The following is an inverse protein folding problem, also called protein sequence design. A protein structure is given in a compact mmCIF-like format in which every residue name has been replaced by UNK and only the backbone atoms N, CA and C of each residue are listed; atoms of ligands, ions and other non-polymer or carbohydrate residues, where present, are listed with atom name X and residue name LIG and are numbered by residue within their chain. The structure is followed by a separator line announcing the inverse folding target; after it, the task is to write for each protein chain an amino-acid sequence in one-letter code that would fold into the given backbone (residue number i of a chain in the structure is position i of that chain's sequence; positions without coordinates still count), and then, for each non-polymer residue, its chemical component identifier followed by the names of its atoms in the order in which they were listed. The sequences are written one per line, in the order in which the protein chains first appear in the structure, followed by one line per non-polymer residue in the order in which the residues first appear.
data_IF_391643341137
#
_entry.id   IF_391643341137
#
_cell.length_a   1.000
_cell.length_b   1.000
_cell.length_c   1.000
_cell.angle_alpha   90.00
_cell.angle_beta   90.00
_cell.angle_gamma   90.00
#
_symmetry.space_group_name_H-M   'P 1'
#
loop_
_entity.id
_entity.type
_entity.pdbx_description
1 polymer ?
#
# COMPACT_ATOMS: atom_id res chain seq x y z
N UNK A 1 -42.40 57.04 48.60
CA UNK A 1 -43.34 55.84 49.10
C UNK A 1 -42.66 54.66 48.87
N UNK A 2 -43.62 53.60 49.25
CA UNK A 2 -43.10 52.02 49.60
C UNK A 2 -41.61 51.25 48.94
N UNK A 3 -40.92 51.00 49.66
CA UNK A 3 -40.43 50.17 50.87
C UNK A 3 -42.01 48.79 50.79
N UNK A 4 -41.02 47.68 51.41
CA UNK A 4 -41.18 46.30 50.78
C UNK A 4 -40.76 45.73 49.62
N UNK A 5 -40.05 44.34 49.72
CA UNK A 5 -39.55 43.35 50.92
C UNK A 5 -39.20 42.22 49.44
N UNK A 6 -37.72 41.51 50.30
CA UNK A 6 -37.75 41.28 51.38
C UNK A 6 -36.03 41.75 51.78
N UNK A 7 -35.01 41.40 52.45
CA UNK A 7 -34.99 39.84 53.30
C UNK A 7 -33.99 38.48 52.33
N UNK A 8 -33.60 38.05 52.58
CA UNK A 8 -32.66 37.24 53.86
C UNK A 8 -31.44 37.02 53.92
N UNK A 9 -31.28 37.46 55.68
CA UNK A 9 -30.12 36.48 56.43
C UNK A 9 -28.64 35.32 55.66
N UNK A 10 -27.93 35.44 56.04
CA UNK A 10 -27.15 36.03 57.32
C UNK A 10 -25.68 36.04 57.43
N UNK A 11 -25.08 36.23 58.63
CA UNK A 11 -23.89 36.21 59.61
C UNK A 11 -23.72 35.08 59.01
N UNK A 12 -21.83 34.70 58.95
CA UNK A 12 -20.42 34.59 59.74
C UNK A 12 -20.54 33.51 60.89
N UNK A 13 -19.20 32.98 60.07
CA UNK A 13 -18.06 32.27 60.99
C UNK A 13 -16.87 32.59 60.29
N UNK A 14 -16.15 32.93 60.86
CA UNK A 14 -15.12 33.23 62.36
C UNK A 14 -14.45 31.78 62.51
N UNK A 15 -13.20 31.75 62.07
CA UNK A 15 -11.74 31.74 62.39
C UNK A 15 -10.69 32.19 61.54
N UNK A 16 -9.65 32.78 62.07
CA UNK A 16 -9.14 33.48 63.20
C UNK A 16 -8.02 33.08 63.45
N UNK A 17 -6.67 33.45 63.34
CA UNK A 17 -5.37 33.63 64.08
C UNK A 17 -4.49 34.91 63.80
N UNK A 18 -3.71 35.73 64.28
CA UNK A 18 -3.28 36.60 63.91
C UNK A 18 -1.58 36.52 64.02
N UNK A 19 -0.91 36.01 63.57
CA UNK A 19 0.84 35.48 63.63
C UNK A 19 1.24 36.62 62.64
N UNK A 20 1.94 37.38 63.03
CA UNK A 20 3.17 38.56 63.47
C UNK A 20 4.76 38.22 62.68
N UNK A 21 5.24 38.90 62.33
CA UNK A 21 6.29 39.26 61.86
C UNK A 21 7.28 38.04 61.84
N UNK A 22 8.16 37.59 60.87
CA UNK A 22 9.84 37.52 61.01
C UNK A 22 10.37 38.05 59.77
N UNK A 23 10.50 38.75 59.47
CA UNK A 23 11.76 39.52 58.47
C UNK A 23 13.32 38.70 58.80
N UNK A 24 13.18 37.38 57.91
CA UNK A 24 15.06 37.08 58.10
C UNK A 24 15.00 36.31 56.79
N UNK A 25 16.73 37.12 56.22
CA UNK A 25 17.27 36.41 55.65
C UNK A 25 17.26 35.30 54.58
N UNK A 26 17.39 35.86 53.42
CA UNK A 26 17.66 34.94 52.05
C UNK A 26 19.30 34.36 52.58
N UNK A 27 19.16 33.32 51.98
CA UNK A 27 20.41 32.16 51.50
C UNK A 27 20.21 31.57 50.02
N UNK A 28 20.14 32.90 49.35
CA UNK A 28 20.55 31.92 47.52
C UNK A 28 21.65 31.25 47.06
N UNK A 29 20.97 29.84 46.76
CA UNK A 29 21.73 28.92 46.50
C UNK A 29 20.99 27.55 45.99
N UNK A 30 20.76 27.54 44.51
CA UNK A 30 20.20 26.10 43.53
C UNK A 30 21.17 26.62 42.10
N UNK A 31 21.37 25.35 41.77
CA UNK A 31 22.56 25.56 40.92
C UNK A 31 22.18 24.99 39.55
N UNK A 32 22.39 25.26 38.70
CA UNK A 32 22.33 24.44 37.03
C UNK A 32 20.63 24.74 36.77
N UNK A 33 20.85 24.75 35.41
CA UNK A 33 19.29 24.24 34.74
C UNK A 33 19.16 23.31 34.41
N UNK A 34 17.56 22.50 33.90
CA UNK A 34 17.59 21.72 32.90
C UNK A 34 16.83 22.49 31.72
N UNK A 35 17.25 22.26 30.47
CA UNK A 35 16.49 22.44 29.09
C UNK A 35 15.60 22.07 28.31
N UNK A 36 15.02 22.91 27.77
CA UNK A 36 14.56 21.77 26.46
C UNK A 36 12.86 21.37 27.16
N UNK A 37 11.75 22.11 27.52
CA UNK A 37 10.69 22.03 27.54
C UNK A 37 9.82 21.82 26.58
N UNK A 38 9.72 20.56 25.61
CA UNK A 38 9.03 19.66 25.13
C UNK A 38 8.39 20.18 24.56
N UNK A 39 8.69 20.19 22.66
CA UNK A 39 8.25 20.21 21.37
C UNK A 39 6.97 19.58 21.82
N UNK A 40 5.60 19.39 21.63
CA UNK A 40 4.78 18.53 21.64
C UNK A 40 4.53 18.00 20.04
N UNK A 41 4.82 16.88 19.83
CA UNK A 41 4.97 16.62 18.44
C UNK A 41 3.34 15.48 18.66
N UNK A 42 2.62 15.94 17.35
CA UNK A 42 1.52 15.00 16.99
C UNK A 42 1.82 14.05 16.62
N UNK A 43 2.26 12.73 16.85
CA UNK A 43 2.76 11.17 16.08
C UNK A 43 1.53 10.65 15.98
N UNK A 44 1.02 11.14 15.03
CA UNK A 44 -0.37 10.80 14.26
C UNK A 44 -0.44 10.37 12.78
N UNK A 45 0.87 9.25 12.69
CA UNK A 45 0.71 7.99 11.69
C UNK A 45 0.86 6.58 12.62
N UNK A 46 -0.40 6.17 12.72
CA UNK A 46 -0.25 4.71 14.10
C UNK A 46 0.61 3.61 12.69
N UNK A 47 1.28 3.48 13.18
CA UNK A 47 2.36 2.14 13.18
C UNK A 47 1.82 1.20 13.51
N UNK A 48 1.28 0.16 12.39
CA UNK A 48 -0.36 -1.07 12.97
C UNK A 48 0.86 -1.91 13.44
N UNK A 49 0.79 -1.79 14.87
CA UNK A 49 1.19 -2.46 16.16
C UNK A 49 0.62 -4.02 15.75
N UNK A 50 0.81 -4.91 14.87
CA UNK A 50 0.42 -6.45 14.71
C UNK A 50 0.48 -7.16 16.27
N UNK A 51 0.00 -6.77 17.50
CA UNK A 51 0.25 -6.90 18.76
C UNK A 51 0.49 -8.34 18.56
N UNK A 52 0.78 -9.63 18.24
CA UNK A 52 1.45 -11.06 18.70
C UNK A 52 0.97 -11.29 19.95
N UNK A 53 -0.06 -11.29 20.55
CA UNK A 53 -0.43 -12.09 21.51
C UNK A 53 0.11 -13.79 21.36
N UNK A 54 0.80 -14.34 21.96
CA UNK A 54 0.95 -15.58 21.69
C UNK A 54 0.41 -16.64 22.30
N UNK A 55 -0.96 -16.27 21.82
CA UNK A 55 -1.77 -17.53 21.72
C UNK A 55 -1.33 -18.86 20.41
N UNK A 56 -1.66 -19.73 20.34
CA UNK A 56 -1.33 -20.65 19.24
C UNK A 56 -2.17 -20.61 18.25
N UNK A 57 -2.01 -19.58 17.78
CA UNK A 57 -2.99 -19.16 16.19
C UNK A 57 -2.99 -20.19 15.35
N UNK A 58 -3.99 -21.38 14.83
CA UNK A 58 -4.21 -22.14 13.84
C UNK A 58 -3.48 -21.83 12.60
N UNK A 59 -2.40 -22.68 12.06
CA UNK A 59 -1.31 -22.25 11.31
C UNK A 59 -1.88 -23.04 10.06
N UNK A 60 -2.72 -22.31 9.27
CA UNK A 60 -2.86 -23.14 7.95
C UNK A 60 -2.10 -23.92 6.60
N UNK A 61 -1.70 -25.36 6.80
CA UNK A 61 -1.04 -25.69 5.63
C UNK A 61 -1.97 -25.24 4.38
N UNK A 62 -1.00 -24.57 3.54
CA UNK A 62 -1.49 -24.45 1.91
C UNK A 62 -0.30 -24.91 1.33
N UNK A 63 -0.51 -25.83 0.32
CA UNK A 63 0.23 -26.83 -0.81
C UNK A 63 0.72 -25.94 -2.02
N UNK A 64 1.81 -25.04 -1.66
CA UNK A 64 2.19 -24.60 -2.91
C UNK A 64 3.34 -25.02 -3.31
N UNK A 65 3.59 -25.78 -4.21
CA UNK A 65 4.72 -26.10 -4.28
C UNK A 65 5.81 -26.02 -5.05
N UNK A 66 5.37 -24.85 -5.85
CA UNK A 66 6.02 -23.72 -6.93
C UNK A 66 5.94 -22.63 -6.23
N UNK A 67 7.04 -21.60 -6.26
CA UNK A 67 6.99 -20.34 -6.67
C UNK A 67 5.65 -19.81 -7.81
N UNK A 68 4.74 -19.27 -6.97
CA UNK A 68 3.84 -18.79 -7.94
C UNK A 68 3.95 -17.12 -8.84
N UNK A 69 4.16 -17.44 -10.47
CA UNK A 69 4.29 -16.15 -10.79
C UNK A 69 3.41 -15.09 -10.68
N UNK A 70 3.23 -13.76 -10.88
CA UNK A 70 2.37 -12.79 -10.59
C UNK A 70 2.57 -11.50 -11.74
N UNK A 71 1.36 -11.28 -12.23
CA UNK A 71 1.13 -10.14 -12.85
C UNK A 71 0.78 -8.57 -12.36
N UNK A 72 1.43 -7.49 -12.57
CA UNK A 72 1.10 -6.21 -12.04
C UNK A 72 0.08 -6.07 -12.18
N UNK A 73 -0.78 -5.51 -11.21
CA UNK A 73 -2.33 -5.07 -11.46
C UNK A 73 -1.92 -2.65 -11.24
N UNK A 74 -1.15 -2.47 -12.43
CA UNK A 74 -0.70 -1.09 -12.30
C UNK A 74 -1.76 0.21 -11.75
N UNK A 75 -2.93 -0.15 -12.06
CA UNK A 75 -3.73 1.09 -11.47
C UNK A 75 -4.59 0.26 -9.84
N UNK A 76 -4.52 -0.59 -9.60
CA UNK A 76 -4.72 -1.38 -8.38
C UNK A 76 -3.76 -1.06 -7.13
N UNK A 77 -2.22 -1.31 -7.93
CA UNK A 77 -1.30 -0.72 -6.83
C UNK A 77 -0.74 -2.32 -6.21
N UNK A 78 -0.80 -3.47 -6.89
CA UNK A 78 -0.49 -4.89 -5.69
C UNK A 78 -0.24 -5.35 -7.55
N UNK A 79 0.19 -6.63 -6.67
CA UNK A 79 0.67 -7.95 -8.00
C UNK A 79 -0.45 -9.28 -7.23
N UNK A 80 -0.34 -9.75 -8.38
CA UNK A 80 -1.76 -10.69 -8.69
C UNK A 80 -1.22 -12.40 -8.75
N UNK A 81 -1.04 -13.37 -8.00
CA UNK A 81 -0.90 -15.18 -8.92
C UNK A 81 -1.17 -15.28 -9.95
N UNK A 82 -0.92 -15.92 -10.82
CA UNK A 82 -1.45 -16.56 -12.14
C UNK A 82 -0.74 -17.97 -12.03
N UNK A 83 -1.48 -19.04 -12.40
CA UNK A 83 -0.92 -20.23 -12.33
C UNK A 83 -1.23 -21.02 -11.19
N UNK A 84 -1.42 -20.43 -10.32
CA UNK A 84 -1.57 -21.15 -8.56
C UNK A 84 -3.12 -21.99 -8.83
N UNK A 85 -3.18 -22.20 -8.05
CA UNK A 85 -4.49 -23.03 -7.31
C UNK A 85 -5.19 -21.82 -6.51
N UNK A 86 -4.47 -21.16 -5.69
CA UNK A 86 -4.86 -20.46 -4.83
C UNK A 86 -5.12 -18.70 -5.50
N UNK A 87 -5.80 -17.55 -5.47
CA UNK A 87 -5.85 -15.86 -5.16
C UNK A 87 -4.51 -15.69 -4.68
N UNK A 88 -3.56 -15.19 -4.62
CA UNK A 88 -2.45 -14.78 -3.92
C UNK A 88 -2.22 -13.66 -4.38
N UNK A 89 -2.28 -12.44 -3.32
CA UNK A 89 -2.23 -11.14 -3.58
C UNK A 89 -1.08 -10.63 -3.12
N UNK A 90 0.41 -10.05 -4.06
CA UNK A 90 1.16 -9.68 -3.58
C UNK A 90 1.28 -8.21 -3.10
N UNK A 91 1.59 -7.51 -2.22
CA UNK A 91 2.34 -6.17 -2.02
C UNK A 91 2.42 -6.15 -0.67
N UNK A 92 3.45 -4.70 -0.81
CA UNK A 92 4.33 -4.35 0.62
C UNK A 92 5.27 -5.47 0.80
N UNK A 93 5.79 -6.05 -0.06
CA UNK A 93 6.28 -7.46 0.78
C UNK A 93 5.71 -8.72 1.00
N UNK A 94 4.50 -8.69 2.02
CA UNK A 94 3.63 -9.89 2.03
C UNK A 94 2.66 -10.13 0.87
N UNK A 95 2.41 -11.47 1.36
CA UNK A 95 1.25 -11.90 0.46
C UNK A 95 0.35 -12.29 1.18
N UNK A 96 -0.73 -12.29 0.59
CA UNK A 96 -2.47 -12.24 0.77
C UNK A 96 -3.02 -13.20 -0.13
N UNK A 97 -3.42 -14.60 0.84
CA UNK A 97 -3.68 -15.12 0.29
C UNK A 97 -5.66 -15.54 0.22
N UNK A 98 -6.60 -15.76 -0.39
CA UNK A 98 -7.86 -15.80 0.00
C UNK A 98 -8.72 -16.85 -0.46
N UNK A 99 -9.20 -17.63 0.57
CA UNK A 99 -9.43 -19.05 0.38
C UNK A 99 -10.69 -19.01 1.22
N UNK A 100 -11.85 -19.20 0.51
CA UNK A 100 -13.60 -19.83 1.33
C UNK A 100 -13.75 -18.77 1.60
N UNK A 101 -13.61 -17.57 1.75
CA UNK A 101 -14.39 -16.37 2.52
C UNK A 101 -12.72 -15.65 3.02
N UNK A 102 -11.92 -15.98 3.51
CA UNK A 102 -11.26 -16.24 4.60
C UNK A 102 -10.13 -15.40 4.23
N UNK A 103 -9.54 -14.49 4.45
CA UNK A 103 -8.16 -13.73 4.19
C UNK A 103 -6.93 -14.48 5.10
N UNK A 104 -5.84 -14.62 4.58
CA UNK A 104 -4.82 -15.27 5.36
C UNK A 104 -3.30 -14.15 4.58
N UNK A 105 -2.41 -14.10 5.39
CA UNK A 105 -1.27 -12.91 5.22
C UNK A 105 0.01 -14.44 5.42
N UNK A 106 1.06 -13.70 5.07
CA UNK A 106 2.19 -14.70 5.21
C UNK A 106 3.68 -13.61 4.65
N UNK A 107 5.01 -13.86 5.06
CA UNK A 107 5.85 -13.24 4.08
C UNK A 107 6.64 -13.87 3.39
N UNK A 108 6.54 -14.77 3.34
CA UNK A 108 6.65 -15.74 1.83
C UNK A 108 5.86 -16.53 1.58
N UNK A 109 5.65 -17.15 -0.26
CA UNK A 109 4.94 -17.37 -0.83
C UNK A 109 4.31 -19.01 -0.64
N UNK A 110 5.01 -19.72 0.57
CA UNK A 110 4.55 -21.09 1.04
C UNK A 110 4.25 -20.97 2.50
N UNK A 111 3.89 -19.66 3.06
CA UNK A 111 3.54 -19.63 4.24
C UNK A 111 5.15 -19.17 5.29
N UNK A 112 4.77 -19.38 6.66
CA UNK A 112 3.14 -19.98 7.18
C UNK A 112 2.41 -18.66 7.26
N UNK A 113 0.70 -19.27 7.14
CA UNK A 113 0.05 -18.87 6.58
C UNK A 113 -0.53 -18.45 8.15
N UNK A 114 -1.03 -16.87 8.42
CA UNK A 114 -1.95 -16.44 9.73
C UNK A 114 -3.42 -16.07 9.14
N UNK A 115 -4.60 -16.31 10.01
CA UNK A 115 -5.45 -15.95 9.54
C UNK A 115 -5.57 -14.49 9.60
N UNK A 116 -6.19 -13.72 9.17
CA UNK A 116 -6.29 -12.40 8.81
C UNK A 116 -7.81 -12.14 8.53
N UNK A 117 -8.48 -10.65 9.39
CA UNK A 117 -10.13 -10.27 9.54
C UNK A 117 -9.29 -9.11 8.29
N UNK A 118 -11.20 -9.20 7.68
CA UNK A 118 -11.01 -7.60 6.33
C UNK A 118 -10.44 -6.41 6.95
N UNK A 119 -10.51 -6.22 8.42
CA UNK A 119 -10.04 -4.91 8.73
C UNK A 119 -8.62 -4.86 8.74
N UNK A 120 -7.89 -5.83 8.66
CA UNK A 120 -6.20 -5.74 8.84
C UNK A 120 -6.03 -5.80 7.72
N UNK A 121 -6.45 -6.21 6.08
CA UNK A 121 -6.39 -5.96 4.65
C UNK A 121 -5.47 -4.74 4.76
N UNK A 122 -4.49 -4.37 3.76
CA UNK A 122 -4.40 -2.79 3.10
C UNK A 122 -5.41 -2.42 3.02
N UNK A 123 -5.78 -1.00 2.91
CA UNK A 123 -6.75 -0.30 1.94
C UNK A 123 -6.87 -0.61 0.61
N UNK A 124 -5.87 -0.35 -0.09
CA UNK A 124 -5.58 -1.13 -1.43
C UNK A 124 -6.28 -1.94 -2.09
N UNK A 125 -5.63 -3.14 -1.42
CA UNK A 125 -6.80 -4.99 -1.34
C UNK A 125 -8.15 -4.78 -1.16
N UNK A 126 -8.36 -3.69 0.54
CA UNK A 126 -9.70 -4.49 1.12
C UNK A 126 -10.85 -3.53 0.37
N UNK A 127 -10.53 -2.57 -0.42
CA UNK A 127 -11.34 -1.73 -1.77
C UNK A 127 -12.34 -2.52 -2.14
N UNK A 128 -11.64 -3.55 -2.65
CA UNK A 128 -11.97 -4.34 -4.00
C UNK A 128 -12.26 -5.93 -3.92
N UNK A 129 -13.42 -6.37 -4.10
CA UNK A 129 -13.87 -8.02 -3.95
C UNK A 129 -13.09 -8.97 -4.67
N UNK A 130 -12.54 -10.13 -4.63
CA UNK A 130 -11.87 -11.31 -5.25
C UNK A 130 -12.34 -11.37 -6.54
N UNK A 131 -13.61 -11.08 -6.44
CA UNK A 131 -14.25 -11.20 -8.28
C UNK A 131 -13.56 -10.15 -8.98
N UNK A 132 -13.46 -9.09 -8.61
CA UNK A 132 -12.69 -7.91 -9.23
C UNK A 132 -11.35 -7.81 -9.30
N UNK A 133 -10.51 -8.47 -8.25
CA UNK A 133 -9.00 -8.87 -8.62
C UNK A 133 -9.11 -9.86 -9.66
N UNK A 134 -9.59 -10.81 -9.58
CA UNK A 134 -10.04 -12.25 -10.12
C UNK A 134 -10.00 -11.12 -11.65
N UNK A 135 -11.01 -10.47 -11.92
CA UNK A 135 -11.44 -9.63 -13.14
C UNK A 135 -10.23 -9.19 -13.86
N UNK A 136 -9.71 -8.30 -12.84
CA UNK A 136 -8.39 -7.48 -12.96
C UNK A 136 -7.34 -8.18 -13.64
N UNK A 137 -7.04 -9.31 -12.69
CA UNK A 137 -5.89 -9.95 -13.31
C UNK A 137 -5.88 -11.08 -15.17
N UNK A 138 -7.45 -11.88 -14.88
CA UNK A 138 -7.79 -11.49 -16.06
C UNK A 138 -7.38 -11.27 -17.25
N UNK A 139 -7.96 -10.09 -17.46
CA UNK A 139 -7.79 -8.75 -18.05
C UNK A 139 -6.59 -8.24 -18.47
N UNK A 140 -5.20 -7.57 -17.38
CA UNK A 140 -4.12 -7.95 -18.14
C UNK A 140 -3.42 -8.93 -17.97
N UNK A 141 -3.90 -10.28 -17.78
CA UNK A 141 -3.22 -11.11 -18.68
C UNK A 141 -3.17 -11.78 -19.92
N UNK A 142 -4.73 -11.01 -20.84
CA UNK A 142 -4.84 -11.24 -21.44
C UNK A 142 -4.12 -10.00 -22.49
N UNK A 143 -4.04 -8.85 -21.61
CA UNK A 143 -3.00 -7.47 -22.29
C UNK A 143 -1.89 -7.90 -22.69
N UNK A 144 -0.67 -8.84 -21.56
CA UNK A 144 0.12 -9.16 -21.71
C UNK A 144 0.54 -9.95 -22.71
N UNK A 145 -0.18 -11.18 -22.76
CA UNK A 145 -0.32 -12.39 -24.09
C UNK A 145 -0.54 -11.68 -24.91
N UNK A 146 -1.64 -10.58 -25.69
CA UNK A 146 -1.52 -10.13 -26.78
C UNK A 146 -0.58 -9.07 -27.21
N UNK A 147 0.63 -8.68 -26.32
CA UNK A 147 1.47 -8.12 -26.20
C UNK A 147 2.66 -8.88 -27.01
N UNK A 148 3.08 -9.80 -26.33
CA UNK A 148 3.97 -11.45 -26.71
C UNK A 148 3.68 -11.65 -28.27
N UNK A 149 2.44 -11.74 -28.85
CA UNK A 149 1.68 -12.66 -29.79
C UNK A 149 2.01 -11.04 -30.99
N UNK A 150 1.33 -10.01 -30.69
CA UNK A 150 1.91 -9.40 -31.58
C UNK A 150 3.36 -8.63 -31.98
N UNK A 151 4.20 -8.43 -31.06
CA UNK A 151 5.93 -8.49 -30.89
C UNK A 151 6.32 -9.60 -31.78
N UNK A 152 5.73 -11.06 -31.34
CA UNK A 152 6.26 -12.37 -31.94
C UNK A 152 6.17 -12.31 -33.59
N UNK A 153 5.09 -11.21 -34.01
CA UNK A 153 4.11 -11.84 -35.26
C UNK A 153 4.58 -10.64 -36.13
N UNK A 154 5.44 -9.70 -35.40
CA UNK A 154 5.79 -8.15 -35.83
C UNK A 154 7.32 -8.92 -35.97
N UNK A 155 7.82 -9.42 -35.86
CA UNK A 155 9.06 -10.25 -35.91
C UNK A 155 8.90 -11.33 -36.78
N UNK A 156 8.61 -11.66 -36.65
CA UNK A 156 8.34 -13.04 -37.94
C UNK A 156 7.97 -12.60 -39.29
N UNK A 157 7.15 -11.67 -39.29
CA UNK A 157 7.01 -10.77 -40.87
C UNK A 157 7.45 -9.89 -41.09
N UNK A 158 8.92 -10.01 -40.44
CA UNK A 158 10.02 -8.96 -40.76
C UNK A 158 11.16 -9.48 -41.52
N UNK A 159 11.15 -11.08 -41.49
CA UNK A 159 11.90 -12.13 -42.27
C UNK A 159 11.78 -12.31 -43.74
N UNK A 160 10.27 -12.36 -43.55
CA UNK A 160 9.61 -13.07 -44.86
C UNK A 160 9.94 -11.60 -45.99
N UNK A 161 9.72 -10.47 -45.51
CA UNK A 161 10.13 -9.09 -46.43
C UNK A 161 11.37 -8.62 -46.54
N UNK A 162 12.16 -9.59 -45.62
CA UNK A 162 13.98 -9.40 -46.41
C UNK A 162 13.99 -10.49 -47.62
N UNK A 163 13.15 -11.53 -47.48
CA UNK A 163 13.95 -12.29 -48.89
C UNK A 163 12.91 -11.78 -49.90
N UNK A 164 11.96 -11.20 -50.00
CA UNK A 164 11.34 -10.90 -50.80
C UNK A 164 11.79 -10.00 -51.61
N UNK A 165 13.00 -9.22 -50.72
CA UNK A 165 13.87 -8.32 -51.30
C UNK A 165 15.34 -8.46 -51.49
N UNK A 166 15.62 -9.81 -51.60
CA UNK A 166 17.08 -10.61 -52.03
C UNK A 166 16.39 -11.07 -53.92
N UNK A 167 15.33 -10.99 -54.57
CA UNK A 167 14.63 -11.62 -55.09
C UNK A 167 14.26 -10.73 -56.24
N UNK A 168 14.13 -9.58 -55.46
CA UNK A 168 14.15 -8.13 -56.73
C UNK A 168 15.74 -8.18 -57.53
N UNK A 169 15.78 -8.29 -58.59
CA UNK A 169 17.00 -8.26 -59.41
C UNK A 169 16.84 -6.58 -60.16
N UNK A 170 18.09 -5.64 -59.93
CA UNK A 170 17.80 -4.93 -60.25
C UNK A 170 17.32 -4.57 -61.88
N UNK A 171 16.21 -3.51 -61.75
CA UNK A 171 15.79 -3.21 -62.92
C UNK A 171 16.54 -2.27 -63.69
N UNK A 172 17.43 -2.44 -64.46
CA UNK A 172 18.29 -1.22 -65.20
C UNK A 172 17.88 -0.67 -66.47
N UNK A 173 16.91 0.08 -66.18
CA UNK A 173 15.83 0.49 -66.97
C UNK A 173 17.19 1.39 -68.12
N UNK A 174 17.11 1.01 -69.05
CA UNK A 174 18.40 1.61 -69.81
C UNK A 174 17.82 2.51 -70.94
N UNK A 175 17.56 3.28 -70.60
CA UNK A 175 17.14 4.67 -71.56
C UNK A 175 17.92 5.47 -72.51
N UNK A 176 18.52 4.24 -72.64
CA UNK A 176 19.37 4.48 -74.11
C UNK A 176 18.72 4.19 -75.25
N UNK A 177 18.07 4.63 -75.94
CA UNK A 177 17.31 5.07 -77.34
C UNK A 177 18.10 6.58 -78.49
N UNK A 178 19.24 5.64 -78.74
CA UNK A 178 20.47 6.22 -79.32
C UNK A 178 19.68 7.01 -80.37
N UNK A 179 20.19 8.16 -81.21
CA UNK A 179 19.59 8.67 -82.51
C UNK A 179 19.72 8.21 -83.78
N UNK A 180 18.60 8.55 -84.58
CA UNK A 180 19.21 8.63 -86.42
C UNK A 180 18.56 7.36 -86.80
N UNK A 181 17.47 7.83 -87.48
CA UNK A 181 17.49 7.10 -88.99
C UNK A 181 16.08 7.71 -90.27
N UNK A 182 16.45 8.69 -91.15
CA UNK A 182 15.99 8.92 -92.07
C UNK A 182 14.97 10.21 -91.66
#
# INVERSE_FOLDING_TARGET
MKVTLHQIDCLLDDSGKNNKETKMKSRILMIAGVAGMFMASPALDAMAEVNVRIGSTPRHAFVIDRRPDFIQLGSQGFSVSYGSPYDIVLYNNFYYLHNNGTWYRSRNYNGPWIVIRDRALPPRIRRHRIEDIRRYRDVEYRRDQGRYDRERSGRDGRWDRRDDRRQEPPRGDNDRRDDNRR
#
